data_IF_984386339543
#
_entry.id   IF_984386339543
#
_cell.length_a   1.000
_cell.length_b   1.000
_cell.length_c   1.000
_cell.angle_alpha   90.00
_cell.angle_beta   90.00
_cell.angle_gamma   90.00
#
_symmetry.space_group_name_H-M   'P 1'
#
loop_
_entity.id
_entity.type
_entity.pdbx_description
1 polymer ?
#
# COMPACT_ATOMS: atom_id res chain seq x y z
N UNK A 1 18.20 -33.59 -36.45
CA UNK A 1 16.95 -34.09 -35.95
C UNK A 1 16.69 -33.94 -34.21
N UNK A 2 17.75 -34.10 -33.59
CA UNK A 2 17.95 -34.19 -31.88
C UNK A 2 17.88 -32.58 -31.64
N UNK A 3 18.43 -31.57 -32.27
CA UNK A 3 18.48 -30.35 -32.24
C UNK A 3 17.58 -29.37 -32.39
N UNK A 4 16.50 -29.78 -33.42
CA UNK A 4 15.08 -29.15 -33.82
C UNK A 4 13.99 -29.82 -32.64
N UNK A 5 14.16 -31.14 -32.10
CA UNK A 5 13.15 -31.40 -31.47
C UNK A 5 13.26 -30.74 -30.12
N UNK A 6 14.56 -30.74 -29.72
CA UNK A 6 15.43 -29.67 -28.18
C UNK A 6 14.67 -28.46 -28.35
N UNK A 7 15.02 -27.59 -29.63
CA UNK A 7 14.31 -26.41 -29.68
C UNK A 7 12.89 -26.14 -29.52
N UNK A 8 12.00 -27.42 -29.75
CA UNK A 8 10.56 -27.04 -29.98
C UNK A 8 9.91 -26.92 -28.72
N UNK A 9 10.87 -27.96 -27.93
CA UNK A 9 10.51 -28.31 -26.62
C UNK A 9 10.89 -27.07 -25.65
N UNK A 10 11.85 -26.41 -26.05
CA UNK A 10 12.17 -25.31 -25.57
C UNK A 10 10.94 -24.01 -25.30
N UNK A 11 10.95 -23.96 -26.62
CA UNK A 11 9.93 -22.62 -27.47
C UNK A 11 8.32 -23.15 -26.76
N UNK A 12 8.14 -24.27 -26.70
CA UNK A 12 6.66 -24.60 -25.81
C UNK A 12 6.95 -24.20 -24.15
N UNK A 13 7.67 -24.71 -23.92
CA UNK A 13 7.84 -24.56 -22.47
C UNK A 13 8.08 -22.69 -22.09
N UNK A 14 8.90 -22.50 -22.88
CA UNK A 14 8.13 -20.46 -22.61
C UNK A 14 6.97 -20.19 -23.64
N UNK A 15 6.23 -20.59 -23.84
CA UNK A 15 5.22 -19.97 -24.11
C UNK A 15 3.93 -20.10 -23.34
N UNK A 16 4.15 -21.21 -22.50
CA UNK A 16 3.54 -22.19 -21.34
C UNK A 16 3.75 -21.02 -20.46
N UNK A 17 5.19 -20.88 -20.16
CA UNK A 17 5.39 -19.76 -18.41
C UNK A 17 5.22 -18.48 -18.64
N UNK A 18 4.90 -17.92 -20.50
CA UNK A 18 4.29 -16.73 -20.76
C UNK A 18 3.04 -16.96 -20.42
N UNK A 19 1.93 -17.84 -20.86
CA UNK A 19 0.87 -17.98 -20.73
C UNK A 19 0.13 -18.01 -19.51
N UNK A 20 0.79 -18.73 -18.37
CA UNK A 20 0.66 -18.73 -16.83
C UNK A 20 1.07 -17.71 -16.43
N UNK A 21 1.93 -16.35 -16.78
CA UNK A 21 2.43 -15.25 -16.18
C UNK A 21 0.77 -14.41 -16.84
N UNK A 22 0.28 -14.47 -18.01
CA UNK A 22 -0.85 -13.29 -18.48
C UNK A 22 -1.78 -13.69 -17.69
N UNK A 23 -2.05 -15.31 -17.10
CA UNK A 23 -2.86 -15.71 -16.93
C UNK A 23 -3.38 -14.98 -15.29
N UNK A 24 -2.16 -14.80 -14.40
CA UNK A 24 -1.78 -14.83 -13.14
C UNK A 24 -2.17 -13.47 -13.30
N UNK A 25 -2.01 -12.54 -13.80
CA UNK A 25 -2.17 -11.03 -13.95
C UNK A 25 -3.59 -10.69 -13.84
N UNK A 26 -4.90 -11.02 -14.68
CA UNK A 26 -6.39 -11.11 -14.80
C UNK A 26 -6.98 -11.20 -14.62
N UNK A 27 -6.61 -12.76 -14.03
CA UNK A 27 -7.72 -13.61 -14.19
C UNK A 27 -8.46 -13.80 -12.64
N UNK A 28 -9.57 -13.81 -12.51
CA UNK A 28 -10.09 -13.90 -11.37
C UNK A 28 -10.03 -15.10 -10.05
N UNK A 29 -8.87 -15.54 -9.85
CA UNK A 29 -8.22 -16.46 -9.07
C UNK A 29 -9.07 -16.56 -7.57
N UNK A 30 -9.79 -17.82 -7.61
CA UNK A 30 -10.14 -18.37 -5.87
C UNK A 30 -9.40 -18.85 -5.37
N UNK A 31 -9.53 -18.79 -3.91
CA UNK A 31 -8.49 -19.54 -3.12
C UNK A 31 -8.32 -21.11 -3.76
N UNK A 32 -9.29 -21.51 -4.13
CA UNK A 32 -9.22 -23.14 -4.76
C UNK A 32 -8.43 -23.39 -5.86
N UNK A 33 -8.56 -22.38 -6.84
CA UNK A 33 -7.87 -22.01 -7.77
C UNK A 33 -6.02 -22.36 -7.42
N UNK A 34 -5.80 -21.48 -6.87
CA UNK A 34 -4.50 -21.26 -6.28
C UNK A 34 -3.78 -22.00 -5.40
N UNK A 35 -4.64 -22.99 -5.11
CA UNK A 35 -4.25 -24.31 -4.34
C UNK A 35 -3.55 -25.21 -5.17
N UNK A 36 -4.95 -25.34 -6.17
CA UNK A 36 -4.39 -26.11 -7.38
C UNK A 36 -3.24 -26.02 -8.37
N UNK A 37 -2.85 -24.56 -8.47
CA UNK A 37 -1.84 -24.26 -9.33
C UNK A 37 -1.05 -23.04 -8.74
N UNK A 38 -0.75 -23.58 -7.64
CA UNK A 38 0.18 -22.42 -6.97
C UNK A 38 1.67 -22.53 -7.00
N UNK A 39 2.05 -23.77 -7.98
CA UNK A 39 3.17 -23.89 -8.69
C UNK A 39 3.93 -23.45 -9.86
N UNK A 40 2.63 -23.25 -10.49
CA UNK A 40 2.47 -22.52 -12.18
C UNK A 40 2.18 -20.89 -12.19
N UNK A 41 1.62 -20.48 -11.42
CA UNK A 41 1.32 -18.92 -11.32
C UNK A 41 2.41 -18.42 -10.92
N UNK A 42 2.33 -16.94 -11.51
CA UNK A 42 3.42 -15.92 -10.94
C UNK A 42 2.81 -15.00 -10.08
N UNK A 43 3.64 -15.77 -8.99
CA UNK A 43 3.29 -15.13 -8.18
C UNK A 43 3.03 -13.38 -7.46
N UNK A 44 3.96 -12.53 -8.25
CA UNK A 44 3.95 -11.46 -8.60
C UNK A 44 2.92 -11.06 -8.94
N UNK A 45 2.43 -11.53 -10.31
CA UNK A 45 1.39 -11.25 -10.98
C UNK A 45 0.12 -11.57 -10.08
N UNK A 46 -0.03 -12.47 -9.20
CA UNK A 46 -1.46 -12.43 -8.35
C UNK A 46 -1.61 -11.46 -7.82
N UNK A 47 -0.14 -10.86 -6.79
CA UNK A 47 -0.54 -10.29 -6.04
C UNK A 47 -1.11 -8.77 -6.52
N UNK A 48 -0.56 -8.52 -7.73
CA UNK A 48 -1.15 -7.08 -8.52
C UNK A 48 -2.85 -7.37 -8.57
N UNK A 49 -3.01 -8.55 -8.85
CA UNK A 49 -4.14 -8.65 -9.51
C UNK A 49 -5.28 -8.10 -8.77
N UNK A 50 -6.12 -7.18 -9.73
CA UNK A 50 -7.19 -6.83 -9.06
C UNK A 50 -8.56 -7.43 -8.73
N UNK A 51 -8.91 -8.17 -9.87
CA UNK A 51 -9.90 -9.65 -9.96
C UNK A 51 -9.65 -10.49 -8.71
N UNK A 52 -8.35 -10.13 -7.95
CA UNK A 52 -8.70 -11.45 -6.41
C UNK A 52 -9.31 -10.62 -5.47
N UNK A 53 -10.21 -11.78 -4.95
CA UNK A 53 -11.16 -10.95 -3.95
C UNK A 53 -9.91 -11.47 -2.47
N UNK A 54 -9.38 -10.65 -2.15
CA UNK A 54 -8.39 -10.86 -0.88
C UNK A 54 -8.88 -10.95 0.47
N UNK A 55 -8.87 -12.47 0.55
CA UNK A 55 -9.58 -12.37 2.59
C UNK A 55 -8.46 -12.67 2.79
N UNK A 56 -8.43 -12.83 4.36
CA UNK A 56 -7.26 -12.63 5.50
C UNK A 56 -7.83 -14.27 5.23
N UNK A 57 -8.21 -15.51 5.23
CA UNK A 57 -8.01 -16.31 5.42
C UNK A 57 -6.42 -16.93 3.71
N UNK A 58 -7.35 -16.17 2.45
CA UNK A 58 -5.87 -16.31 1.31
C UNK A 58 -4.67 -15.56 1.55
N UNK A 59 -4.64 -14.45 2.51
CA UNK A 59 -3.85 -14.05 2.83
C UNK A 59 -2.61 -15.07 3.52
N UNK A 60 -2.99 -15.31 4.34
CA UNK A 60 -2.35 -16.34 5.32
C UNK A 60 -2.18 -17.37 4.71
N UNK A 61 -2.93 -18.32 4.03
CA UNK A 61 -2.54 -19.47 3.28
C UNK A 61 -1.35 -19.19 2.15
N UNK A 62 -0.72 -17.89 1.95
CA UNK A 62 -0.18 -17.63 1.02
C UNK A 62 0.90 -16.95 1.20
N UNK A 63 1.02 -16.28 2.80
CA UNK A 63 2.01 -15.26 2.92
C UNK A 63 3.00 -15.44 2.48
N UNK A 64 4.05 -16.83 2.43
CA UNK A 64 5.14 -16.57 2.50
C UNK A 64 5.85 -17.06 0.36
N UNK A 65 4.57 -16.75 -0.44
CA UNK A 65 4.56 -16.90 -1.99
C UNK A 65 4.23 -15.27 -2.94
N UNK A 66 3.26 -14.75 -1.56
CA UNK A 66 2.69 -13.35 -2.00
C UNK A 66 4.10 -12.30 -2.38
N UNK A 67 3.90 -11.45 -3.02
CA UNK A 67 4.67 -10.07 -3.38
C UNK A 67 4.29 -9.09 -2.98
N UNK A 68 4.80 -8.69 -1.46
CA UNK A 68 4.23 -8.07 -0.51
C UNK A 68 4.07 -6.41 -0.88
N UNK A 69 5.19 -5.84 -1.83
CA UNK A 69 5.25 -5.10 -2.30
C UNK A 69 4.01 -4.37 -2.95
N UNK A 70 3.99 -5.09 -4.30
CA UNK A 70 2.88 -5.42 -5.27
C UNK A 70 1.69 -5.38 -4.30
N UNK A 71 1.05 -6.66 -3.72
CA UNK A 71 -0.22 -6.65 -3.21
C UNK A 71 -0.07 -5.18 -1.92
N UNK A 72 0.62 -4.82 -1.27
CA UNK A 72 0.67 -3.10 -0.98
C UNK A 72 0.42 -1.97 -1.92
N UNK A 73 0.87 -2.39 -2.89
CA UNK A 73 0.47 -1.36 -4.04
C UNK A 73 -0.87 -1.59 -5.19
N UNK A 74 -1.66 -2.74 -4.55
CA UNK A 74 -2.86 -3.09 -4.98
C UNK A 74 -3.88 -2.01 -4.49
N UNK A 75 -5.23 -2.15 -5.46
CA UNK A 75 -6.34 -0.96 -5.25
C UNK A 75 -7.24 -1.58 -4.17
N UNK A 76 -7.55 -3.09 -4.07
CA UNK A 76 -8.34 -3.94 -2.95
C UNK A 76 -8.31 -2.91 -1.70
N UNK A 77 -9.75 -2.88 -1.40
CA UNK A 77 -9.83 -2.34 0.15
C UNK A 77 -9.56 -2.81 0.73
N UNK A 78 -10.22 -4.33 0.73
CA UNK A 78 -10.26 -5.52 1.27
C UNK A 78 -8.73 -5.78 2.23
N UNK A 79 -7.80 -5.23 1.30
CA UNK A 79 -6.05 -5.51 1.57
C UNK A 79 -5.96 -5.07 3.19
N UNK A 80 -6.48 -3.63 3.42
CA UNK A 80 -6.14 -2.46 4.32
C UNK A 80 -7.15 -2.44 5.90
N UNK A 81 -7.52 -3.36 5.49
CA UNK A 81 -8.50 -3.00 6.72
C UNK A 81 -7.49 -3.26 8.01
N UNK A 82 -7.91 -2.46 9.26
CA UNK A 82 -7.33 -2.57 10.47
C UNK A 82 -6.65 -3.70 10.74
N UNK A 83 -7.57 -5.26 10.57
CA UNK A 83 -7.14 -6.35 11.37
C UNK A 83 -5.64 -6.94 10.15
N UNK A 84 -6.06 -7.08 9.13
CA UNK A 84 -5.17 -6.89 7.86
C UNK A 84 -3.73 -6.29 8.30
N UNK A 85 -3.96 -4.77 8.52
CA UNK A 85 -2.53 -4.31 8.97
C UNK A 85 -2.27 -4.97 10.20
N UNK A 86 -2.92 -5.19 11.05
CA UNK A 86 -1.82 -5.72 12.42
C UNK A 86 -1.49 -7.05 12.05
N UNK A 87 -2.14 -8.14 11.15
CA UNK A 87 -1.97 -9.55 11.19
C UNK A 87 -0.49 -9.52 10.11
N UNK A 88 -0.52 -8.40 9.51
CA UNK A 88 0.76 -8.60 8.27
C UNK A 88 1.56 -7.74 8.51
N UNK A 89 1.65 -6.65 9.60
CA UNK A 89 2.49 -5.38 9.82
C UNK A 89 3.71 -5.56 9.53
N UNK A 90 4.33 -6.89 9.41
CA UNK A 90 6.17 -6.97 9.33
C UNK A 90 6.18 -7.56 7.70
N UNK A 91 5.35 -7.67 7.04
CA UNK A 91 5.00 -8.00 5.69
C UNK A 91 4.67 -7.13 4.55
N UNK A 92 4.23 -5.73 5.34
CA UNK A 92 3.34 -4.78 4.31
C UNK A 92 4.98 -3.62 4.09
N UNK A 93 4.67 -3.07 2.66
CA UNK A 93 5.68 -1.89 2.09
C UNK A 93 5.37 -1.06 3.26
N UNK A 94 5.72 -0.68 4.45
CA UNK A 94 4.87 0.99 5.25
C UNK A 94 5.24 1.95 4.41
N UNK A 95 6.16 2.68 3.48
CA UNK A 95 6.54 3.72 2.65
C UNK A 95 5.56 3.81 1.41
N UNK A 96 4.97 2.54 1.19
CA UNK A 96 3.64 2.50 -0.04
C UNK A 96 2.33 2.80 0.73
N UNK A 97 2.12 1.97 1.98
CA UNK A 97 0.87 2.17 2.58
C UNK A 97 0.89 3.66 3.29
N UNK A 98 1.96 4.62 3.39
CA UNK A 98 1.74 6.11 4.12
C UNK A 98 1.21 6.58 3.26
N UNK A 99 1.15 6.18 1.81
CA UNK A 99 0.53 7.40 0.90
C UNK A 99 -1.13 6.39 0.31
N UNK A 100 -1.62 5.96 0.84
CA UNK A 100 -2.45 4.75 0.35
C UNK A 100 -3.79 5.61 1.00
N UNK A 101 -4.58 5.93 0.37
CA UNK A 101 -5.80 7.16 0.33
C UNK A 101 -6.84 5.98 1.03
N UNK A 102 -6.76 4.61 0.43
CA UNK A 102 -7.99 3.39 1.58
C UNK A 102 -8.24 3.70 2.53
N UNK A 103 -6.74 3.93 3.24
CA UNK A 103 -6.61 3.82 4.51
C UNK A 103 -7.31 5.05 5.55
N UNK A 104 -8.01 4.93 6.09
CA UNK A 104 -8.58 5.90 7.40
C UNK A 104 -7.17 6.06 8.69
N UNK A 105 -7.09 7.29 8.25
CA UNK A 105 -5.77 7.78 9.42
C UNK A 105 -6.01 7.94 10.94
N UNK A 106 -6.58 7.04 11.15
CA UNK A 106 -7.29 7.51 12.52
C UNK A 106 -6.02 7.37 13.58
N UNK A 107 -6.37 8.75 14.31
CA UNK A 107 -5.38 8.43 15.88
C UNK A 107 -4.65 7.18 16.67
N UNK A 108 -5.75 6.51 16.41
CA UNK A 108 -5.31 4.98 17.04
C UNK A 108 -4.51 4.50 15.70
N UNK A 109 -4.20 4.26 14.63
CA UNK A 109 -3.47 3.97 14.29
C UNK A 109 -1.94 4.56 13.36
N UNK A 110 -2.06 5.71 13.77
CA UNK A 110 -1.12 6.98 13.51
C UNK A 110 0.03 6.46 14.87
N UNK A 111 -0.40 6.14 16.17
CA UNK A 111 0.27 6.33 17.13
C UNK A 111 1.13 4.85 17.12
N UNK A 112 -0.29 3.88 16.92
CA UNK A 112 0.31 2.42 16.77
C UNK A 112 0.99 2.04 16.30
N UNK A 113 1.58 2.47 15.09
CA UNK A 113 2.52 2.62 13.91
C UNK A 113 3.44 3.54 14.08
N UNK A 114 3.79 4.72 14.56
CA UNK A 114 4.54 5.43 14.03
C UNK A 114 5.74 5.89 14.39
N UNK A 115 6.50 4.31 14.45
CA UNK A 115 8.09 4.20 13.70
C UNK A 115 8.00 3.75 12.58
N UNK A 116 6.55 3.06 11.93
CA UNK A 116 6.70 2.68 10.42
C UNK A 116 6.32 3.57 9.72
N UNK A 117 5.59 4.35 10.01
CA UNK A 117 4.77 5.22 8.75
C UNK A 117 6.02 6.24 8.39
N UNK A 118 5.90 6.76 7.09
CA UNK A 118 6.81 7.11 6.41
C UNK A 118 6.09 8.84 6.26
N UNK A 119 6.60 9.45 7.80
CA UNK A 119 5.49 11.12 8.28
C UNK A 119 5.49 11.97 7.10
N UNK A 120 6.60 12.13 5.89
CA UNK A 120 6.73 12.97 4.80
C UNK A 120 5.03 12.80 4.16
N UNK A 121 4.89 11.32 3.81
CA UNK A 121 3.86 11.01 3.23
C UNK A 121 2.67 11.70 4.21
N UNK A 122 2.59 11.22 5.42
CA UNK A 122 1.25 11.32 5.95
C UNK A 122 0.71 12.87 6.37
N UNK A 123 1.98 13.76 6.41
CA UNK A 123 1.80 15.48 6.24
C UNK A 123 1.66 15.94 5.18
N UNK A 124 1.38 15.15 4.02
CA UNK A 124 1.16 15.65 2.70
C UNK A 124 -0.17 15.16 2.17
N UNK A 125 -0.41 14.48 2.80
CA UNK A 125 -2.04 13.64 1.67
C UNK A 125 -3.22 14.42 1.74
N UNK A 126 -2.92 15.13 -0.09
CA UNK A 126 -4.25 16.34 -0.12
C UNK A 126 -5.46 14.78 -0.20
N UNK A 127 -6.69 15.55 -0.25
CA UNK A 127 -7.85 15.23 -0.38
C UNK A 127 -8.42 13.92 0.41
N UNK A 128 -7.62 13.66 1.65
CA UNK A 128 -7.80 13.16 2.70
C UNK A 128 -8.31 13.61 3.81
N UNK A 129 -9.61 13.26 4.30
CA UNK A 129 -10.41 13.91 5.19
C UNK A 129 -9.84 13.27 6.72
N UNK A 130 -9.52 12.50 6.92
CA UNK A 130 -9.30 11.46 7.89
C UNK A 130 -8.26 12.08 8.71
N UNK A 131 -7.55 13.36 8.29
CA UNK A 131 -6.61 14.01 9.02
C UNK A 131 -7.06 15.09 9.04
N UNK A 132 -7.36 15.51 9.99
CA UNK A 132 -7.89 17.32 10.88
C UNK A 132 -5.99 17.72 10.73
N UNK A 133 -5.73 18.54 9.79
CA UNK A 133 -4.49 19.36 9.80
C UNK A 133 -4.23 20.56 10.51
N UNK A 134 -3.58 20.76 11.84
CA UNK A 134 -3.58 21.48 12.85
C UNK A 134 -2.37 21.60 13.47
N UNK A 135 -2.51 22.49 14.40
CA UNK A 135 -1.47 22.70 15.44
C UNK A 135 -1.07 21.66 16.33
N UNK A 136 -2.54 21.29 16.83
CA UNK A 136 -2.51 20.40 17.61
C UNK A 136 -2.32 18.85 17.09
N UNK A 137 -2.15 18.62 15.84
CA UNK A 137 -1.61 17.57 14.75
C UNK A 137 -0.24 17.52 15.00
N UNK A 138 0.21 18.82 14.80
CA UNK A 138 1.63 19.20 15.03
C UNK A 138 2.29 18.87 16.25
N UNK A 139 1.68 19.29 17.28
CA UNK A 139 1.84 19.28 18.90
C UNK A 139 1.72 17.56 19.02
N UNK A 140 0.75 16.71 18.54
CA UNK A 140 1.06 15.27 19.07
C UNK A 140 1.84 14.79 18.35
N UNK A 141 2.49 14.83 16.92
CA UNK A 141 2.88 13.95 16.19
C UNK A 141 4.64 14.63 15.44
N UNK A 142 4.67 15.92 16.23
CA UNK A 142 5.80 16.76 15.82
C UNK A 142 7.14 15.62 15.99
N UNK A 143 7.18 14.76 17.14
CA UNK A 143 8.33 14.04 17.54
C UNK A 143 8.55 13.53 16.10
N UNK A 144 7.89 12.79 15.72
CA UNK A 144 8.04 11.43 14.18
C UNK A 144 8.35 12.55 12.75
N UNK A 145 7.95 13.71 12.71
CA UNK A 145 7.70 14.43 11.38
C UNK A 145 9.27 14.96 10.76
N UNK A 146 9.99 14.78 10.36
CA UNK A 146 11.25 15.20 9.83
C UNK A 146 11.10 16.77 9.69
N UNK A 147 12.09 17.33 10.03
CA UNK A 147 11.81 18.88 10.19
C UNK A 147 12.28 19.57 8.72
N UNK A 148 13.03 18.78 8.02
CA UNK A 148 13.30 18.94 6.81
C UNK A 148 11.92 18.26 5.56
N UNK A 149 11.07 17.76 5.73
CA UNK A 149 9.96 17.82 4.83
C UNK A 149 8.71 18.49 5.68
N UNK A 150 8.53 19.30 7.02
CA UNK A 150 7.13 19.90 6.97
C UNK A 150 7.32 21.04 6.28
N UNK A 151 8.18 21.79 5.80
CA UNK A 151 7.93 23.11 5.37
C UNK A 151 7.31 22.78 3.48
N UNK A 152 6.53 23.42 3.70
CA UNK A 152 5.69 23.44 1.97
C UNK A 152 4.62 21.98 2.15
N UNK A 153 4.75 21.50 3.06
CA UNK A 153 3.58 20.44 3.28
C UNK A 153 2.06 20.68 3.66
N UNK A 154 1.07 19.57 2.94
CA UNK A 154 -0.46 20.34 3.66
C UNK A 154 -0.22 20.79 5.01
N UNK A 155 0.15 19.99 5.82
CA UNK A 155 0.48 20.36 7.32
C UNK A 155 0.43 21.83 7.53
N UNK A 156 1.95 22.14 7.27
CA UNK A 156 2.20 23.44 7.39
C UNK A 156 1.65 24.50 6.39
N UNK A 157 1.21 24.70 5.44
CA UNK A 157 -0.02 25.49 4.28
C UNK A 157 -1.34 25.69 5.83
N UNK A 158 -1.95 24.84 6.19
CA UNK A 158 -3.30 24.60 6.71
C UNK A 158 -2.77 25.78 8.20
N UNK A 159 -1.18 25.16 9.01
CA UNK A 159 -0.79 25.98 9.89
C UNK A 159 -0.58 27.50 9.60
N UNK A 160 0.13 27.71 8.77
CA UNK A 160 0.28 29.10 7.94
C UNK A 160 -0.89 29.69 7.70
N UNK A 161 -1.61 29.35 6.93
CA UNK A 161 -3.38 30.15 6.94
C UNK A 161 -3.93 29.97 8.17
N UNK A 162 -3.82 29.45 8.94
CA UNK A 162 -4.32 30.25 10.58
C UNK A 162 -3.72 31.40 10.80
N UNK A 163 -2.42 30.85 10.99
CA UNK A 163 -1.67 31.97 11.54
C UNK A 163 -1.56 33.44 11.03
N UNK A 164 -1.66 33.20 9.75
CA UNK A 164 -1.92 34.70 9.14
C UNK A 164 -3.26 35.08 8.98
N UNK A 165 -4.67 34.73 9.43
CA UNK A 165 -5.92 35.14 9.67
C UNK A 165 -5.90 35.71 11.13
N UNK A 166 -5.08 34.99 11.72
CA UNK A 166 -4.68 35.52 13.48
C UNK A 166 -4.32 36.93 13.46
N UNK A 167 -3.09 36.97 12.55
CA UNK A 167 -2.10 38.02 12.64
C UNK A 167 -3.13 39.43 11.73
N UNK A 168 -3.93 39.46 10.97
CA UNK A 168 -4.65 40.05 10.15
C UNK A 168 -5.70 40.59 11.30
N UNK A 169 -6.42 40.15 12.36
CA UNK A 169 -6.93 40.46 13.35
C UNK A 169 -6.38 41.33 14.47
N UNK A 170 -4.84 40.55 14.94
CA UNK A 170 -4.28 41.26 15.91
C UNK A 170 -3.90 42.74 15.30
N UNK A 171 -3.25 42.97 14.09
CA UNK A 171 -3.02 44.12 12.88
C UNK A 171 -3.96 45.09 13.27
N UNK A 172 -5.13 44.63 12.96
CA UNK A 172 -6.39 45.79 13.15
C UNK A 172 -7.46 46.20 14.42
N UNK A 173 -6.71 45.48 15.29
CA UNK A 173 -7.03 45.78 16.58
C UNK A 173 -6.22 46.96 16.83
#
# INVERSE_FOLDING_TARGET
>A
MANDKLNKELVSHMMDDAAWKELSKDFPWTELLLEKYMNYVDWKEISRNNNVVWTQSLLEKFKHRLDWHELTSNSSTLLFTEDNIETFKDCWDWEVLSDKSCIDMTHELLIKYADRWNWAYIIDRYGDDSITYNEEFLERYGEYIPASELGGSKLWDCIIEKRIKALKQEILA
#
